data_IF_909424197099
#
_entry.id   IF_909424197099
#
_cell.length_a   1.000
_cell.length_b   1.000
_cell.length_c   1.000
_cell.angle_alpha   90.00
_cell.angle_beta   90.00
_cell.angle_gamma   90.00
#
_symmetry.space_group_name_H-M   'P 1'
#
loop_
_entity.id
_entity.type
_entity.pdbx_description
1 polymer ?
#
# COMPACT_ATOMS: atom_id res chain seq x y z
N UNK A 1 50.96 4.78 -22.94
CA UNK A 1 50.89 4.32 -21.36
C UNK A 1 49.24 5.12 -20.61
N UNK A 2 49.31 6.15 -21.28
CA UNK A 2 48.10 6.74 -20.44
C UNK A 2 46.59 7.29 -21.12
N UNK A 3 46.15 6.20 -21.97
CA UNK A 3 44.80 5.88 -22.89
C UNK A 3 44.11 4.72 -22.39
N UNK A 4 44.35 4.21 -22.02
CA UNK A 4 43.78 2.65 -21.54
C UNK A 4 43.13 2.77 -20.32
N UNK A 5 43.32 3.92 -19.30
CA UNK A 5 42.48 4.54 -18.22
C UNK A 5 40.73 5.35 -18.22
N UNK A 6 40.95 5.69 -19.56
CA UNK A 6 39.88 6.65 -19.50
C UNK A 6 38.53 5.76 -19.90
N UNK A 7 38.21 4.92 -20.67
CA UNK A 7 37.41 4.02 -21.38
C UNK A 7 36.50 3.25 -19.67
N UNK A 8 37.61 2.74 -18.97
CA UNK A 8 37.34 2.19 -17.53
C UNK A 8 36.01 3.29 -16.71
N UNK A 9 36.45 4.77 -16.96
CA UNK A 9 35.88 5.48 -15.35
C UNK A 9 34.63 5.82 -16.40
N UNK A 10 34.32 5.51 -17.61
CA UNK A 10 32.89 5.92 -18.35
C UNK A 10 31.88 4.85 -18.19
N UNK A 11 32.27 3.19 -17.55
CA UNK A 11 31.83 2.75 -17.98
C UNK A 11 31.10 2.02 -16.15
N UNK A 12 31.14 3.20 -15.00
CA UNK A 12 31.28 2.77 -13.72
C UNK A 12 29.81 3.89 -13.26
N UNK A 13 28.75 4.92 -14.19
CA UNK A 13 28.07 5.51 -13.83
C UNK A 13 26.80 4.75 -14.30
N UNK A 14 26.46 3.90 -14.42
CA UNK A 14 25.19 3.08 -14.61
C UNK A 14 24.55 2.09 -13.66
N UNK A 15 25.49 2.06 -12.56
CA UNK A 15 24.70 1.57 -11.19
C UNK A 15 23.80 3.15 -10.40
N UNK A 16 22.58 3.27 -10.68
CA UNK A 16 21.55 3.75 -10.45
C UNK A 16 21.48 2.85 -9.28
N UNK A 17 22.19 4.09 -8.26
CA UNK A 17 22.05 3.90 -6.63
C UNK A 17 20.76 4.65 -6.42
N UNK A 18 19.84 3.30 -6.01
CA UNK A 18 18.45 2.82 -5.71
C UNK A 18 17.46 4.20 -5.92
N UNK A 19 17.37 4.82 -6.31
CA UNK A 19 16.23 6.06 -5.46
C UNK A 19 15.45 5.43 -4.60
N UNK A 20 15.44 5.90 -3.19
CA UNK A 20 15.21 5.47 -1.92
C UNK A 20 13.40 5.51 -2.43
N UNK A 21 12.87 4.88 -2.68
CA UNK A 21 11.51 4.81 -3.06
C UNK A 21 10.39 5.29 -1.96
N UNK A 22 10.28 5.66 -1.91
CA UNK A 22 9.24 6.26 -0.89
C UNK A 22 7.78 5.64 -0.62
N UNK A 23 7.75 4.35 0.20
CA UNK A 23 6.99 2.86 0.10
C UNK A 23 5.56 4.39 0.94
N UNK A 24 4.42 4.19 0.40
CA UNK A 24 3.43 4.94 0.84
C UNK A 24 2.53 3.26 1.61
N UNK A 25 1.86 4.09 2.28
CA UNK A 25 1.18 3.35 3.08
C UNK A 25 -0.82 3.66 2.74
N UNK A 26 -1.65 2.75 2.72
CA UNK A 26 -2.79 2.88 2.79
C UNK A 26 -3.49 2.13 3.50
N UNK A 27 -5.13 2.51 3.63
CA UNK A 27 -6.08 1.83 4.51
C UNK A 27 -6.97 1.47 3.34
N UNK A 28 -7.48 -0.03 3.42
CA UNK A 28 -8.96 -0.10 3.16
C UNK A 28 -9.82 -0.74 4.52
N UNK A 29 -10.83 -0.54 3.99
CA UNK A 29 -12.20 -1.11 5.04
C UNK A 29 -12.47 -2.21 4.81
N UNK A 30 -13.29 -3.50 5.69
CA UNK A 30 -13.84 -4.22 5.06
C UNK A 30 -15.21 -4.53 6.23
N UNK A 31 -16.09 -5.03 6.24
CA UNK A 31 -16.94 -5.97 7.13
C UNK A 31 -17.02 -7.16 7.43
N UNK A 32 -17.63 -7.66 8.39
CA UNK A 32 -17.45 -9.15 8.51
C UNK A 32 -17.92 -10.10 7.44
N UNK A 33 -18.76 -9.25 6.22
CA UNK A 33 -19.41 -9.68 5.25
C UNK A 33 -17.94 -10.18 4.05
N UNK A 34 -17.22 -9.09 3.78
CA UNK A 34 -16.92 -9.24 2.91
C UNK A 34 -14.85 -9.12 3.21
N UNK A 35 -14.93 -9.55 5.07
CA UNK A 35 -13.01 -9.74 5.09
C UNK A 35 -12.66 -10.89 4.62
N UNK A 36 -13.50 -12.24 3.95
CA UNK A 36 -13.25 -13.70 4.33
C UNK A 36 -12.25 -13.36 2.47
N UNK A 37 -13.70 -12.66 1.68
CA UNK A 37 -13.03 -12.55 0.39
C UNK A 37 -11.72 -11.47 0.06
N UNK A 38 -12.08 -10.62 0.93
CA UNK A 38 -10.68 -9.75 0.97
C UNK A 38 -9.23 -10.63 0.96
N UNK A 39 -9.03 -11.38 2.49
CA UNK A 39 -8.07 -12.11 2.50
C UNK A 39 -8.01 -13.31 2.02
N UNK A 40 -8.82 -14.23 1.16
CA UNK A 40 -8.80 -15.33 0.53
C UNK A 40 -7.99 -15.15 -1.07
N UNK A 41 -8.58 -13.70 -1.33
CA UNK A 41 -8.57 -13.38 -2.64
C UNK A 41 -7.23 -12.56 -3.25
N UNK A 42 -6.47 -12.29 -1.94
CA UNK A 42 -5.98 -11.51 -1.77
C UNK A 42 -6.41 -9.81 -2.23
N UNK A 43 -7.04 -9.40 -2.75
CA UNK A 43 -7.77 -8.64 -3.20
C UNK A 43 -8.81 -7.50 -2.31
N UNK A 44 -7.98 -5.96 -2.37
CA UNK A 44 -8.96 -4.66 -1.87
C UNK A 44 -9.55 -4.27 -2.62
N UNK A 45 -10.83 -4.02 -2.42
CA UNK A 45 -11.71 -3.03 -3.18
C UNK A 45 -12.42 -1.91 -2.63
N UNK A 46 -13.01 -0.48 -3.03
CA UNK A 46 -13.71 0.80 -2.68
C UNK A 46 -14.39 0.74 -3.18
N UNK A 47 -15.58 1.66 -3.46
CA UNK A 47 -16.65 1.91 -4.09
C UNK A 47 -15.89 3.41 -4.82
N UNK A 48 -16.68 4.41 -5.40
CA UNK A 48 -17.09 5.20 -6.44
C UNK A 48 -16.22 6.27 -5.12
N UNK A 49 -17.11 6.34 -4.15
CA UNK A 49 -16.32 7.58 -3.13
C UNK A 49 -14.46 7.36 -2.93
N UNK A 50 -13.98 6.41 -2.67
CA UNK A 50 -12.51 6.02 -2.71
C UNK A 50 -11.51 5.69 -3.72
N UNK A 51 -12.49 5.59 -4.98
CA UNK A 51 -11.62 4.91 -6.06
C UNK A 51 -10.57 6.12 -6.70
N UNK A 52 -10.81 7.30 -6.42
CA UNK A 52 -9.52 8.24 -7.21
C UNK A 52 -8.09 7.79 -5.78
N UNK A 53 -8.47 7.46 -4.53
CA UNK A 53 -7.63 6.70 -3.73
C UNK A 53 -6.86 5.89 -3.98
N UNK A 54 -7.39 4.68 -4.67
CA UNK A 54 -6.96 3.87 -5.17
C UNK A 54 -6.46 3.65 -6.32
N UNK A 55 -6.50 4.20 -7.37
CA UNK A 55 -6.40 4.64 -8.42
C UNK A 55 -4.24 5.74 -8.11
N UNK A 56 -4.47 5.77 -7.34
CA UNK A 56 -2.77 6.22 -6.98
C UNK A 56 -2.19 5.43 -6.18
N UNK A 57 -2.53 4.44 -5.89
CA UNK A 57 -1.74 3.20 -5.68
C UNK A 57 -0.96 2.57 -6.33
N UNK A 58 0.20 2.41 -6.57
CA UNK A 58 1.06 1.97 -7.13
C UNK A 58 1.66 -0.01 -6.63
N UNK A 59 1.96 -0.78 -7.41
CA UNK A 59 2.60 -1.90 -6.79
C UNK A 59 3.79 -1.84 -6.56
N UNK A 60 4.37 -2.13 -5.35
CA UNK A 60 4.65 -2.23 -4.13
C UNK A 60 4.93 -1.24 -3.14
N UNK A 61 3.37 -0.70 -3.15
CA UNK A 61 3.03 0.05 -1.88
C UNK A 61 2.17 -0.45 -0.80
N UNK A 62 2.52 -0.58 0.93
CA UNK A 62 1.75 -1.12 1.66
C UNK A 62 0.46 -0.99 1.58
N UNK A 63 -0.22 -2.01 2.68
CA UNK A 63 -1.40 -1.87 2.40
C UNK A 63 -1.94 -2.41 3.78
N UNK A 64 -3.14 -1.84 4.42
CA UNK A 64 -3.78 -2.64 5.65
C UNK A 64 -5.07 -2.46 5.41
N UNK A 65 -5.61 -3.55 5.84
CA UNK A 65 -6.96 -4.39 6.12
C UNK A 65 -7.70 -3.82 7.22
N UNK A 66 -8.88 -3.16 7.53
CA UNK A 66 -9.78 -2.97 8.78
C UNK A 66 -10.86 -3.39 8.78
N UNK A 67 -11.14 -4.28 9.63
CA UNK A 67 -12.41 -4.67 9.64
C UNK A 67 -13.20 -3.96 10.68
N UNK A 68 -14.05 -2.69 10.41
CA UNK A 68 -14.88 -1.81 11.16
C UNK A 68 -15.96 -2.61 12.11
N UNK A 69 -16.41 -3.79 11.96
CA UNK A 69 -17.56 -4.23 12.85
C UNK A 69 -16.50 -5.26 13.94
N UNK A 70 -15.19 -5.64 13.48
CA UNK A 70 -14.20 -6.41 14.90
C UNK A 70 -13.42 -5.85 15.57
N UNK A 71 -13.67 -4.56 14.78
CA UNK A 71 -12.41 -3.36 15.63
C UNK A 71 -11.04 -3.57 15.66
N UNK A 72 -10.73 -4.63 14.45
CA UNK A 72 -9.26 -4.78 14.03
C UNK A 72 -8.50 -4.84 13.14
N UNK A 73 -7.36 -4.62 12.45
CA UNK A 73 -6.53 -4.20 11.65
C UNK A 73 -6.03 -5.51 10.98
N UNK A 74 -5.50 -5.45 9.83
CA UNK A 74 -4.77 -6.83 9.69
C UNK A 74 -3.94 -5.68 8.71
N UNK A 75 -2.56 -6.74 8.47
CA UNK A 75 -1.55 -6.11 8.13
C UNK A 75 -0.06 -7.07 8.30
N UNK A 76 0.95 -6.90 7.52
CA UNK A 76 1.42 -5.74 6.65
C UNK A 76 1.08 -6.84 5.27
N UNK A 77 0.34 -6.22 4.14
CA UNK A 77 0.18 -6.32 2.83
C UNK A 77 0.88 -5.50 2.03
N UNK A 78 1.59 -6.00 0.68
CA UNK A 78 2.22 -4.94 -0.47
C UNK A 78 1.08 -5.07 -1.66
N UNK A 79 1.14 -4.19 -2.08
CA UNK A 79 0.57 -3.79 -3.31
C UNK A 79 1.24 -4.93 -4.40
N UNK A 80 0.53 -5.96 -5.11
CA UNK A 80 1.57 -6.76 -6.46
C UNK A 80 1.31 -6.05 -8.00
N UNK A 81 0.06 -5.58 -7.86
CA UNK A 81 -0.65 -4.36 -9.08
C UNK A 81 -0.46 -3.02 -8.73
N UNK A 82 -0.71 -2.19 -9.76
CA UNK A 82 -0.95 -0.58 -9.25
C UNK A 82 -3.09 -0.80 -9.23
N UNK A 83 -3.76 0.14 -8.68
CA UNK A 83 -4.83 0.05 -8.38
C UNK A 83 -5.39 0.44 -9.73
N UNK A 84 -6.77 -0.29 -9.91
CA UNK A 84 -7.10 -0.45 -11.03
C UNK A 84 -8.75 0.20 -10.72
N UNK A 85 -9.44 -0.52 -12.14
CA UNK A 85 -10.98 -0.60 -12.28
C UNK A 85 -11.24 -1.91 -12.86
N UNK A 86 -12.24 -2.72 -11.51
CA UNK A 86 -12.57 -4.22 -11.88
C UNK A 86 -11.81 -5.15 -12.28
N UNK A 87 -10.85 -5.33 -11.21
CA UNK A 87 -9.29 -6.13 -11.18
C UNK A 87 -9.88 -7.84 -11.45
N UNK A 88 -10.62 -7.51 -10.59
CA UNK A 88 -11.54 -8.99 -10.63
C UNK A 88 -12.83 -8.43 -10.81
N UNK A 89 -13.79 -8.73 -11.64
CA UNK A 89 -15.32 -8.26 -11.94
C UNK A 89 -16.41 -8.86 -10.98
N UNK A 90 -16.31 -10.04 -10.71
CA UNK A 90 -16.62 -11.05 -9.62
C UNK A 90 -16.85 -10.54 -8.19
N UNK A 91 -15.44 -9.80 -8.01
CA UNK A 91 -15.69 -9.45 -6.48
C UNK A 91 -16.40 -9.19 -5.59
N UNK A 92 -16.82 -9.23 -4.35
CA UNK A 92 -18.33 -8.65 -3.68
C UNK A 92 -19.07 -8.07 -4.52
N UNK A 93 -19.71 -9.45 -5.09
CA UNK A 93 -20.82 -9.61 -6.36
C UNK A 93 -20.97 -7.75 -7.09
N UNK A 94 -19.96 -7.08 -7.16
CA UNK A 94 -19.73 -5.89 -8.35
C UNK A 94 -19.47 -4.92 -7.40
N UNK A 95 -19.72 -4.84 -6.20
CA UNK A 95 -19.99 -3.60 -5.19
C UNK A 95 -18.53 -2.54 -4.67
N UNK A 96 -17.64 -3.56 -5.36
CA UNK A 96 -16.41 -2.64 -4.68
C UNK A 96 -15.39 -2.32 -6.15
N UNK A 97 -15.49 -1.78 -6.84
CA UNK A 97 -14.79 -1.77 -8.53
C UNK A 97 -13.62 -1.31 -8.29
N UNK A 98 -13.24 -0.77 -7.56
CA UNK A 98 -12.07 0.14 -7.65
C UNK A 98 -11.22 -1.14 -6.41
N UNK A 99 -10.09 -1.61 -7.24
CA UNK A 99 -9.06 -2.89 -6.90
C UNK A 99 -7.75 -2.49 -6.85
N UNK A 100 -7.12 -3.47 -5.87
CA UNK A 100 -6.02 -3.70 -5.87
C UNK A 100 -5.87 -5.26 -5.37
N UNK A 101 -4.69 -5.82 -6.03
CA UNK A 101 -4.34 -7.13 -5.84
C UNK A 101 -3.19 -6.92 -4.66
N UNK A 102 -3.08 -7.76 -3.67
CA UNK A 102 -2.11 -7.69 -2.29
C UNK A 102 -1.47 -9.30 -2.73
N UNK A 103 -0.16 -8.98 -1.50
CA UNK A 103 0.55 -10.36 -1.23
C UNK A 103 0.72 -10.15 0.18
N UNK A 104 0.51 -10.82 1.65
CA UNK A 104 1.70 -10.95 2.99
C UNK A 104 2.77 -10.19 2.82
N UNK A 105 3.18 -9.72 3.23
CA UNK A 105 4.13 -8.88 2.97
C UNK A 105 5.03 -9.86 4.68
N UNK A 106 5.31 -11.12 4.94
CA UNK A 106 5.90 -12.00 5.87
C UNK A 106 4.44 -12.56 6.24
N UNK A 107 4.44 -12.11 7.50
CA UNK A 107 3.01 -12.92 8.60
C UNK A 107 2.06 -11.78 8.55
N UNK A 108 0.63 -12.75 8.08
CA UNK A 108 -0.39 -11.88 8.93
C UNK A 108 -0.56 -11.62 10.11
N UNK A 109 -0.34 -9.93 10.63
CA UNK A 109 -0.20 -9.34 11.69
C UNK A 109 -1.84 -9.16 11.88
N UNK A 110 -2.59 -9.67 13.42
CA UNK A 110 -3.80 -8.94 13.40
C UNK A 110 -4.19 -8.50 14.90
N UNK A 111 -4.12 -6.67 14.88
CA UNK A 111 -4.36 -5.90 15.99
C UNK A 111 -5.67 -5.83 16.19
N UNK A 112 -5.76 -5.86 17.15
CA UNK A 112 -7.27 -5.53 18.36
C UNK A 112 -7.57 -4.44 18.28
N UNK A 113 -8.71 -2.98 18.43
CA UNK A 113 -8.70 -2.01 19.19
C UNK A 113 -8.05 -0.41 18.01
N UNK A 114 -8.81 -1.42 16.37
CA UNK A 114 -7.95 -0.22 15.36
C UNK A 114 -8.48 0.67 15.52
N UNK A 115 -9.59 1.00 15.64
CA UNK A 115 -9.86 2.85 16.02
C UNK A 115 -9.10 3.83 16.71
N UNK A 116 -8.73 3.09 18.13
CA UNK A 116 -7.50 3.53 18.89
C UNK A 116 -6.44 3.56 18.08
N UNK A 117 -5.83 2.52 17.59
CA UNK A 117 -4.66 2.72 16.78
C UNK A 117 -4.41 3.72 16.07
N UNK A 118 -5.59 4.14 15.13
CA UNK A 118 -5.32 4.85 13.92
C UNK A 118 -5.50 6.48 14.72
N UNK A 119 -6.96 6.34 15.62
CA UNK A 119 -6.26 7.62 16.32
C UNK A 119 -5.48 8.45 16.67
N UNK A 120 -4.62 7.59 17.38
CA UNK A 120 -3.68 7.51 18.23
C UNK A 120 -2.27 8.26 17.50
N UNK A 121 -2.05 7.37 16.35
CA UNK A 121 -1.38 7.86 15.20
C UNK A 121 -2.00 8.87 14.02
N UNK A 122 -3.07 9.55 14.62
CA UNK A 122 -3.34 10.59 13.89
C UNK A 122 -3.57 10.40 11.67
N UNK A 123 -4.30 8.68 12.20
CA UNK A 123 -3.97 8.40 10.56
C UNK A 123 -5.42 8.05 10.14
N UNK A 124 -5.76 9.38 9.59
CA UNK A 124 -7.21 9.35 8.85
C UNK A 124 -7.11 8.03 7.85
N UNK A 125 -8.78 8.05 7.81
CA UNK A 125 -8.87 7.09 6.38
C UNK A 125 -8.58 7.92 5.00
N UNK A 126 -7.69 6.87 4.57
CA UNK A 126 -7.12 7.43 3.00
C UNK A 126 -6.30 8.06 3.13
N UNK A 127 -5.12 9.00 4.22
CA UNK A 127 -4.03 9.24 4.26
C UNK A 127 -2.72 8.68 3.74
N UNK A 128 -2.13 8.60 2.72
CA UNK A 128 -1.14 8.32 2.43
C UNK A 128 0.18 8.25 3.36
N UNK A 129 0.31 6.87 4.43
CA UNK A 129 1.10 7.19 5.08
C UNK A 129 2.52 7.29 4.39
N UNK A 130 2.64 8.48 4.19
CA UNK A 130 4.19 8.83 4.05
C UNK A 130 5.08 8.97 5.01
N UNK A 131 6.63 7.85 5.44
CA UNK A 131 7.67 8.21 6.07
C UNK A 131 8.75 9.53 5.57
N UNK A 132 8.30 10.35 6.15
CA UNK A 132 9.19 11.32 6.31
C UNK A 132 9.28 12.28 7.64
N UNK A 133 10.52 11.80 8.09
CA UNK A 133 10.68 12.47 9.66
C UNK A 133 11.09 14.22 9.32
N UNK A 134 10.38 14.76 9.20
CA UNK A 134 10.35 16.26 9.15
C UNK A 134 10.99 16.86 10.08
N UNK A 135 11.87 16.62 10.90
CA UNK A 135 12.82 17.72 11.93
C UNK A 135 13.11 18.72 11.51
N UNK A 136 12.99 19.02 9.95
CA UNK A 136 13.69 20.16 9.22
C UNK A 136 13.12 22.07 8.98
N UNK A 137 11.91 21.92 9.30
CA UNK A 137 10.98 22.52 9.19
C UNK A 137 10.38 23.26 10.55
N UNK A 138 11.14 23.15 11.40
CA UNK A 138 10.86 23.70 12.95
C UNK A 138 11.62 24.72 13.17
N UNK A 139 12.35 25.94 12.49
CA UNK A 139 12.82 26.82 12.85
C UNK A 139 11.95 28.27 12.84
#
# INVERSE_FOLDING_TARGET
MYEIKREKMEGITNQSIGKEQLVRGFIFNCSNKTEKECLEKMLFGADKIYGPVVIRIRKGDLLFLVNREKDVIYGVFKATTDGGFKIEFSAWKGRYPYQVRVQILGEIIELKGADEILRRFGIAQNTPLYWKKNWLLRR
#
